data_IF_653228589136
#
_entry.id   IF_653228589136
#
_cell.length_a   1.000
_cell.length_b   1.000
_cell.length_c   1.000
_cell.angle_alpha   90.00
_cell.angle_beta   90.00
_cell.angle_gamma   90.00
#
_symmetry.space_group_name_H-M   'P 1'
#
loop_
_entity.id
_entity.type
_entity.pdbx_description
1 polymer ?
#
# COMPACT_ATOMS: atom_id res chain seq x y z
N UNK A 1 23.42 6.19 -2.56
CA UNK A 1 23.30 5.56 -4.32
C UNK A 1 23.41 6.82 -5.18
N UNK A 2 22.38 7.59 -5.02
CA UNK A 2 21.64 8.46 -6.34
C UNK A 2 22.51 9.72 -6.65
N UNK A 3 23.02 10.42 -5.45
CA UNK A 3 24.73 11.50 -5.67
C UNK A 3 25.80 10.77 -6.37
N UNK A 4 26.38 9.76 -6.24
CA UNK A 4 27.15 8.99 -6.78
C UNK A 4 26.98 8.93 -8.31
N UNK A 5 25.64 8.50 -8.90
CA UNK A 5 25.34 8.14 -10.11
C UNK A 5 25.35 9.64 -10.43
N UNK A 6 25.06 10.58 -10.32
CA UNK A 6 24.78 11.70 -10.89
C UNK A 6 25.87 12.78 -11.33
N UNK A 7 26.83 12.04 -9.90
CA UNK A 7 28.84 12.58 -10.56
C UNK A 7 28.85 11.85 -11.73
N UNK A 8 29.06 10.59 -11.69
CA UNK A 8 28.85 9.81 -12.81
C UNK A 8 28.73 10.33 -14.89
N UNK A 9 27.49 10.52 -14.43
CA UNK A 9 26.65 11.72 -15.66
C UNK A 9 27.29 12.73 -16.28
N UNK A 10 27.56 13.71 -14.87
CA UNK A 10 27.83 14.78 -15.35
C UNK A 10 29.47 14.99 -15.53
N UNK A 11 30.38 13.67 -15.06
CA UNK A 11 31.67 13.31 -15.45
C UNK A 11 31.49 12.32 -16.88
N UNK A 12 30.73 12.00 -17.74
CA UNK A 12 30.70 11.81 -18.58
C UNK A 12 30.79 13.01 -19.84
N UNK A 13 29.49 14.18 -19.16
CA UNK A 13 29.29 15.00 -20.09
C UNK A 13 30.64 15.59 -20.46
N UNK A 14 31.98 16.00 -19.21
CA UNK A 14 32.75 16.85 -19.29
C UNK A 14 33.63 15.99 -19.81
N UNK A 15 33.81 14.46 -20.07
CA UNK A 15 34.64 14.24 -20.68
C UNK A 15 34.37 14.24 -22.58
N UNK A 16 33.14 14.72 -22.70
CA UNK A 16 32.45 14.53 -23.90
C UNK A 16 32.99 15.99 -24.45
N UNK A 17 32.95 16.78 -23.60
CA UNK A 17 32.90 18.24 -23.52
C UNK A 17 34.70 18.04 -24.18
N UNK A 18 35.41 18.36 -23.18
CA UNK A 18 36.78 17.78 -23.26
C UNK A 18 37.37 17.14 -24.70
N UNK A 19 36.67 15.88 -24.91
CA UNK A 19 37.32 15.50 -26.35
C UNK A 19 36.94 16.39 -27.78
N UNK A 20 35.50 16.94 -27.95
CA UNK A 20 35.16 17.62 -28.43
C UNK A 20 36.02 18.72 -28.86
N UNK A 21 36.46 19.73 -27.26
CA UNK A 21 37.58 20.96 -27.41
C UNK A 21 38.70 20.54 -28.09
N UNK A 22 39.51 19.06 -27.45
CA UNK A 22 40.79 18.59 -28.20
C UNK A 22 40.68 18.86 -29.92
N UNK A 23 39.16 17.68 -29.80
CA UNK A 23 39.31 17.81 -31.61
C UNK A 23 38.98 19.04 -32.23
N UNK A 24 38.60 20.14 -31.93
CA UNK A 24 38.42 21.33 -32.32
C UNK A 24 39.93 22.10 -32.35
N UNK A 25 40.25 21.90 -31.30
CA UNK A 25 41.70 22.24 -30.87
C UNK A 25 42.87 21.51 -32.01
N UNK A 26 42.89 20.66 -32.54
CA UNK A 26 43.22 19.22 -33.55
C UNK A 26 43.16 20.06 -34.54
N UNK A 27 41.87 20.44 -34.93
CA UNK A 27 41.38 20.76 -36.05
C UNK A 27 41.89 22.04 -36.47
N UNK A 28 41.57 22.89 -35.70
CA UNK A 28 42.32 24.44 -35.68
C UNK A 28 43.46 24.58 -35.97
N UNK A 29 44.01 23.68 -35.25
CA UNK A 29 45.99 24.03 -35.24
C UNK A 29 46.49 23.56 -36.99
N UNK A 30 45.61 22.97 -37.96
CA UNK A 30 46.04 22.53 -39.14
C UNK A 30 46.78 21.01 -38.80
N UNK A 31 47.09 20.28 -37.47
CA UNK A 31 47.78 19.61 -37.03
C UNK A 31 47.19 17.86 -38.23
N UNK A 32 45.96 17.99 -38.33
CA UNK A 32 45.72 17.05 -39.41
C UNK A 32 45.79 17.18 -41.08
N UNK A 33 46.15 18.11 -41.78
CA UNK A 33 46.80 18.94 -42.74
C UNK A 33 47.76 18.87 -42.79
N UNK A 34 48.54 18.55 -41.88
CA UNK A 34 50.09 18.89 -42.04
C UNK A 34 51.13 17.37 -41.83
N UNK A 35 50.50 16.21 -42.82
CA UNK A 35 51.49 14.91 -42.97
C UNK A 35 50.89 14.54 -44.33
N UNK A 36 52.24 13.89 -44.80
CA UNK A 36 52.09 13.81 -46.42
C UNK A 36 50.96 12.38 -46.59
N UNK A 37 50.23 12.40 -45.97
CA UNK A 37 48.49 11.23 -45.95
C UNK A 37 47.89 11.68 -46.95
N UNK A 38 47.19 10.74 -47.60
CA UNK A 38 46.71 10.54 -48.68
C UNK A 38 44.95 11.54 -48.15
N UNK A 39 44.30 12.55 -48.68
CA UNK A 39 42.70 13.23 -48.61
C UNK A 39 42.27 11.92 -47.86
N UNK A 40 41.92 11.01 -48.37
CA UNK A 40 41.30 9.91 -47.98
C UNK A 40 41.12 9.28 -46.30
N UNK A 41 42.70 9.14 -46.12
CA UNK A 41 42.98 9.00 -44.49
C UNK A 41 42.70 10.01 -43.66
N UNK A 42 42.35 11.46 -43.72
CA UNK A 42 42.22 12.29 -43.38
C UNK A 42 40.63 12.40 -43.03
N UNK A 43 39.56 11.79 -44.32
CA UNK A 43 38.49 11.83 -44.13
C UNK A 43 38.22 10.41 -43.16
N UNK A 44 38.53 9.64 -43.57
CA UNK A 44 38.42 8.12 -42.59
C UNK A 44 38.48 8.35 -41.03
N UNK A 45 39.32 8.77 -40.62
CA UNK A 45 39.79 9.52 -39.12
C UNK A 45 38.69 10.27 -38.98
N UNK A 46 38.24 11.47 -39.72
CA UNK A 46 36.94 12.78 -39.49
C UNK A 46 35.57 11.53 -38.89
N UNK A 47 35.37 10.43 -39.90
CA UNK A 47 34.62 9.64 -40.13
C UNK A 47 34.37 8.61 -38.56
N UNK A 48 35.62 8.52 -38.49
CA UNK A 48 35.94 7.14 -37.04
C UNK A 48 35.59 8.15 -35.99
N UNK A 49 35.47 9.30 -35.76
CA UNK A 49 35.37 10.56 -34.66
C UNK A 49 33.95 10.71 -34.54
N UNK A 50 33.06 10.88 -35.97
CA UNK A 50 31.97 11.05 -35.95
C UNK A 50 31.05 10.28 -35.18
N UNK A 51 31.58 8.57 -36.08
CA UNK A 51 30.43 7.74 -35.58
C UNK A 51 31.38 6.96 -33.74
N UNK A 52 32.30 7.17 -34.12
CA UNK A 52 32.47 7.47 -32.15
C UNK A 52 31.56 8.36 -31.21
N UNK A 53 31.51 9.45 -31.68
CA UNK A 53 30.88 10.44 -30.78
C UNK A 53 28.85 10.40 -31.15
N UNK A 54 28.56 9.89 -32.51
CA UNK A 54 26.76 9.36 -32.15
C UNK A 54 26.87 8.25 -31.71
N UNK A 55 27.59 7.17 -31.26
CA UNK A 55 27.53 5.84 -30.37
C UNK A 55 27.29 6.80 -29.13
N UNK A 56 28.41 7.15 -28.52
CA UNK A 56 27.94 8.29 -27.35
C UNK A 56 26.78 8.56 -27.13
N UNK A 57 26.11 9.74 -27.99
CA UNK A 57 25.38 10.47 -27.79
C UNK A 57 24.05 9.22 -27.21
N UNK A 58 23.75 8.19 -29.10
CA UNK A 58 23.23 7.25 -28.52
C UNK A 58 22.76 6.30 -27.19
N UNK A 59 24.46 6.30 -26.45
CA UNK A 59 24.09 5.50 -25.10
C UNK A 59 23.57 6.08 -24.25
N UNK A 60 23.54 8.10 -24.04
CA UNK A 60 23.26 8.58 -23.24
C UNK A 60 21.70 8.77 -23.37
N UNK A 61 21.40 8.92 -24.69
CA UNK A 61 20.14 9.15 -25.01
C UNK A 61 19.15 7.39 -24.36
N UNK A 62 19.80 6.51 -24.68
CA UNK A 62 19.13 5.14 -24.14
C UNK A 62 18.92 5.15 -22.91
N UNK A 63 20.09 5.39 -21.88
CA UNK A 63 20.07 5.32 -20.75
C UNK A 63 19.25 6.59 -19.97
N UNK A 64 18.48 7.45 -20.82
CA UNK A 64 18.20 8.51 -20.35
C UNK A 64 16.70 8.14 -20.67
N UNK A 65 16.09 7.32 -21.90
CA UNK A 65 14.72 6.98 -21.86
C UNK A 65 14.66 5.90 -20.84
N UNK A 66 15.63 4.70 -20.91
CA UNK A 66 15.34 3.91 -19.93
C UNK A 66 15.59 4.05 -18.19
N UNK A 67 15.80 5.29 -18.15
CA UNK A 67 15.75 5.84 -16.61
C UNK A 67 14.47 6.52 -16.50
N UNK A 68 14.01 6.98 -17.53
CA UNK A 68 12.84 8.01 -17.78
C UNK A 68 11.65 6.83 -17.32
N UNK A 69 11.71 5.85 -18.27
CA UNK A 69 10.49 4.87 -18.32
C UNK A 69 10.50 3.87 -16.86
N UNK A 70 12.00 3.90 -16.10
CA UNK A 70 11.69 3.22 -15.08
C UNK A 70 11.37 4.10 -13.83
N UNK A 71 11.67 5.45 -13.31
CA UNK A 71 10.86 6.41 -12.71
C UNK A 71 9.35 6.55 -12.76
N UNK A 72 9.18 6.50 -14.46
CA UNK A 72 7.70 6.81 -14.29
C UNK A 72 6.45 4.96 -14.19
N UNK A 73 7.49 3.85 -14.11
CA UNK A 73 6.80 2.84 -13.90
C UNK A 73 6.90 3.10 -12.07
N UNK A 74 7.78 3.30 -12.10
CA UNK A 74 8.19 3.15 -10.22
C UNK A 74 6.65 4.16 -9.74
N UNK A 75 6.36 5.71 -10.06
CA UNK A 75 5.26 6.51 -9.47
C UNK A 75 4.36 6.13 -9.75
N UNK A 76 4.56 5.26 -10.69
CA UNK A 76 2.84 4.70 -11.14
C UNK A 76 2.61 3.63 -10.52
N UNK A 77 3.37 2.39 -10.11
CA UNK A 77 3.65 1.84 -8.83
C UNK A 77 3.07 1.80 -7.73
N UNK A 78 3.57 3.52 -7.33
CA UNK A 78 3.38 3.88 -5.93
C UNK A 78 2.34 4.20 -5.73
N UNK A 79 1.51 5.30 -6.86
CA UNK A 79 0.46 5.64 -6.54
C UNK A 79 -0.92 4.53 -6.49
N UNK A 80 -0.51 3.68 -7.32
CA UNK A 80 -1.58 2.31 -6.89
C UNK A 80 -1.51 1.75 -5.58
N UNK A 81 -0.32 1.79 -5.72
CA UNK A 81 0.13 1.18 -3.79
C UNK A 81 -0.53 2.13 -2.36
N UNK A 82 -0.56 4.06 -2.90
CA UNK A 82 -1.24 4.44 -2.17
C UNK A 82 -2.66 4.36 -2.27
N UNK A 83 -3.13 4.26 -3.43
CA UNK A 83 -4.53 4.12 -3.62
C UNK A 83 -5.36 3.02 -3.02
N UNK A 84 -4.74 1.56 -2.98
CA UNK A 84 -5.01 0.48 -2.10
C UNK A 84 -4.58 0.60 -0.50
N UNK A 85 -3.72 1.09 -0.30
CA UNK A 85 -3.82 1.52 0.94
C UNK A 85 -5.31 2.32 1.77
N UNK A 86 -5.14 3.70 0.85
CA UNK A 86 -6.25 4.45 1.27
C UNK A 86 -7.47 4.11 0.94
N UNK A 87 -8.28 2.88 0.09
CA UNK A 87 -9.27 2.16 0.00
C UNK A 87 -9.60 1.24 1.24
N UNK A 88 -8.47 0.91 1.48
CA UNK A 88 -8.70 -0.30 2.63
C UNK A 88 -8.66 0.50 3.94
N UNK A 89 -8.20 1.27 4.25
CA UNK A 89 -8.08 2.15 5.66
C UNK A 89 -9.53 2.48 5.44
N UNK A 90 -9.91 3.30 4.51
CA UNK A 90 -11.83 3.48 4.69
C UNK A 90 -12.61 2.36 4.62
N UNK A 91 -12.70 1.42 4.14
CA UNK A 91 -13.22 -0.14 4.45
C UNK A 91 -12.99 -0.15 5.78
N UNK A 92 -12.12 0.00 6.29
CA UNK A 92 -11.70 -0.66 7.92
C UNK A 92 -12.17 0.61 8.99
N UNK A 93 -12.45 2.15 8.42
CA UNK A 93 -13.23 2.61 9.28
C UNK A 93 -14.59 2.40 9.12
N UNK A 94 -14.98 2.29 7.87
CA UNK A 94 -16.79 1.94 8.15
C UNK A 94 -16.74 0.84 9.10
N UNK A 95 -15.85 -0.42 9.23
CA UNK A 95 -16.31 -1.27 9.88
C UNK A 95 -16.04 -0.94 11.28
N UNK A 96 -14.90 -0.20 11.89
CA UNK A 96 -14.96 0.22 12.92
C UNK A 96 -16.38 1.25 13.50
N UNK A 97 -16.72 1.71 12.33
CA UNK A 97 -18.30 2.50 13.26
C UNK A 97 -19.47 1.35 13.09
N UNK A 98 -19.08 0.51 12.40
CA UNK A 98 -20.54 -1.31 12.27
C UNK A 98 -20.06 -1.48 14.51
N UNK A 99 -18.92 -1.73 14.38
CA UNK A 99 -18.69 -2.59 15.30
C UNK A 99 -18.50 -1.20 16.80
N UNK A 100 -18.71 -0.44 16.64
CA UNK A 100 -18.91 1.23 17.82
C UNK A 100 -20.40 0.99 18.46
N UNK A 101 -21.42 0.94 16.84
CA UNK A 101 -22.82 0.66 16.73
C UNK A 101 -23.31 -0.72 17.36
N UNK A 102 -22.75 -1.12 17.00
CA UNK A 102 -22.83 -3.04 17.88
C UNK A 102 -22.72 -2.90 19.27
N UNK A 103 -21.57 -1.98 19.60
CA UNK A 103 -21.39 -2.20 21.32
C UNK A 103 -22.24 -1.28 21.70
N UNK A 104 -22.53 0.33 21.19
CA UNK A 104 -23.00 1.09 21.91
C UNK A 104 -24.52 0.53 21.91
N UNK A 105 -25.09 -0.59 21.27
CA UNK A 105 -26.52 -0.93 21.22
C UNK A 105 -26.91 -2.18 22.09
N UNK A 106 -25.73 -3.15 22.31
CA UNK A 106 -25.94 -4.37 22.61
C UNK A 106 -24.93 -3.99 23.95
N UNK A 107 -24.08 -3.40 24.36
CA UNK A 107 -23.53 -3.46 25.86
C UNK A 107 -24.12 -3.03 26.92
N UNK A 108 -24.90 -2.15 26.98
CA UNK A 108 -26.08 -2.20 27.84
C UNK A 108 -27.03 -3.34 28.35
N UNK A 109 -27.51 -4.04 27.14
CA UNK A 109 -28.82 -5.09 26.77
C UNK A 109 -27.88 -5.89 27.75
N UNK A 110 -26.92 -6.88 27.18
CA UNK A 110 -26.22 -7.68 27.57
C UNK A 110 -25.74 -7.36 29.48
N UNK A 111 -24.79 -6.12 29.78
CA UNK A 111 -24.53 -5.86 30.97
C UNK A 111 -25.18 -5.33 32.26
N UNK A 112 -26.05 -4.57 31.98
CA UNK A 112 -27.25 -4.01 32.66
C UNK A 112 -28.60 -3.75 32.64
N UNK A 113 -29.12 -4.75 31.99
CA UNK A 113 -30.86 -5.57 32.10
C UNK A 113 -30.90 -6.42 31.72
N UNK A 114 -31.90 -7.32 32.34
CA UNK A 114 -32.42 -8.29 31.67
C UNK A 114 -33.70 -7.69 30.51
N UNK A 115 -33.18 -7.10 29.20
CA UNK A 115 -34.22 -6.67 28.52
C UNK A 115 -34.01 -7.66 26.72
N UNK A 116 -34.66 -8.06 26.30
CA UNK A 116 -35.13 -9.31 25.21
C UNK A 116 -34.76 -8.11 24.14
N UNK A 117 -33.43 -8.69 23.55
CA UNK A 117 -33.08 -8.21 22.33
C UNK A 117 -34.19 -8.64 21.01
N UNK A 118 -34.70 -8.28 20.33
CA UNK A 118 -35.52 -8.06 18.89
C UNK A 118 -34.76 -9.06 18.17
N UNK A 119 -35.11 -10.00 17.59
CA UNK A 119 -34.30 -10.43 16.57
C UNK A 119 -34.27 -9.57 15.20
N UNK A 120 -35.08 -8.31 14.74
CA UNK A 120 -34.79 -7.65 13.79
C UNK A 120 -33.82 -6.56 14.38
N UNK A 121 -33.55 -6.42 15.72
CA UNK A 121 -32.97 -5.32 15.45
C UNK A 121 -31.53 -6.10 15.68
N UNK A 122 -31.62 -7.15 16.23
CA UNK A 122 -30.28 -7.97 16.08
C UNK A 122 -29.38 -8.05 14.50
N UNK A 123 -30.74 -8.85 14.05
CA UNK A 123 -30.34 -9.05 12.42
C UNK A 123 -30.03 -7.99 11.78
N UNK A 124 -29.99 -6.73 12.18
CA UNK A 124 -29.77 -5.41 11.36
C UNK A 124 -28.72 -5.09 11.55
N UNK A 125 -28.26 -5.08 12.91
CA UNK A 125 -26.69 -4.60 13.21
C UNK A 125 -25.70 -5.88 12.29
N UNK A 126 -25.79 -7.03 12.55
CA UNK A 126 -25.01 -8.38 12.39
C UNK A 126 -25.34 -8.64 10.98
N UNK A 127 -25.92 -7.89 10.20
CA UNK A 127 -26.06 -8.13 8.34
C UNK A 127 -25.53 -6.81 8.28
N UNK A 128 -25.19 -5.67 8.94
CA UNK A 128 -24.09 -4.40 8.32
C UNK A 128 -22.86 -5.40 8.53
N UNK A 129 -22.21 -5.87 9.94
CA UNK A 129 -21.10 -6.45 10.13
C UNK A 129 -20.79 -7.28 9.31
N UNK A 130 -21.60 -8.64 8.35
CA UNK A 130 -21.01 -9.59 7.67
C UNK A 130 -20.98 -8.36 6.12
N UNK A 131 -22.11 -7.35 5.88
CA UNK A 131 -21.56 -7.13 4.19
C UNK A 131 -20.12 -5.82 4.65
N UNK A 132 -19.80 -5.50 5.63
CA UNK A 132 -18.73 -4.86 6.00
C UNK A 132 -17.79 -5.23 6.07
N UNK A 133 -17.70 -6.72 6.28
CA UNK A 133 -16.70 -7.93 5.95
C UNK A 133 -16.36 -8.37 5.21
N UNK A 134 -17.51 -8.28 4.04
CA UNK A 134 -17.47 -9.22 2.86
C UNK A 134 -16.33 -8.22 1.87
N UNK A 135 -16.36 -6.70 2.01
CA UNK A 135 -15.74 -5.92 1.28
C UNK A 135 -14.52 -5.73 1.64
N UNK A 136 -13.40 -6.16 3.15
CA UNK A 136 -12.84 -6.17 3.18
C UNK A 136 -11.72 -7.84 2.25
N UNK A 137 -12.53 -8.89 1.94
CA UNK A 137 -12.53 -10.21 1.35
C UNK A 137 -12.56 -9.62 -0.16
N UNK A 138 -12.30 -8.65 -0.46
CA UNK A 138 -11.97 -7.78 -1.94
C UNK A 138 -10.69 -7.92 -2.16
N UNK A 139 -9.96 -7.43 -0.57
CA UNK A 139 -8.47 -7.27 -0.88
C UNK A 139 -7.64 -8.28 -0.75
N UNK A 140 -6.41 -9.13 -1.48
CA UNK A 140 -5.55 -9.99 -0.97
C UNK A 140 -4.38 -9.42 -0.49
N UNK A 141 -3.78 -10.59 0.03
CA UNK A 141 -2.70 -10.35 0.41
C UNK A 141 -1.13 -10.00 0.18
N UNK A 142 -1.33 -9.94 -1.51
CA UNK A 142 -0.67 -9.75 -2.50
C UNK A 142 -0.81 -7.97 -2.86
N UNK A 143 -1.79 -7.18 -2.57
CA UNK A 143 -1.79 -6.36 -2.55
C UNK A 143 -1.41 -5.15 -1.89
N UNK A 144 -0.68 -5.62 -0.84
CA UNK A 144 -0.02 -5.20 0.27
C UNK A 144 1.12 -4.52 -0.25
N UNK A 145 1.52 -3.60 -0.46
CA UNK A 145 2.66 -2.42 -0.60
C UNK A 145 3.98 -3.05 0.36
N UNK A 146 3.85 -3.03 1.46
CA UNK A 146 4.51 -3.24 2.69
C UNK A 146 3.81 -4.11 3.65
N UNK A 147 5.27 -4.95 4.05
CA UNK A 147 5.21 -5.93 5.06
C UNK A 147 4.65 -5.21 6.42
N UNK A 148 4.46 -3.77 6.99
CA UNK A 148 3.99 -3.50 8.29
C UNK A 148 2.49 -3.18 7.66
N UNK A 149 2.10 -2.77 6.44
CA UNK A 149 0.79 -2.88 6.51
C UNK A 149 -0.23 -3.86 6.24
N UNK A 150 0.33 -5.34 5.37
CA UNK A 150 0.55 -6.35 5.75
C UNK A 150 0.17 -6.87 6.79
N UNK A 151 1.08 -6.77 8.00
CA UNK A 151 1.28 -7.67 9.35
C UNK A 151 -0.84 -6.66 10.02
N UNK A 152 -0.76 -5.36 9.38
CA UNK A 152 -1.88 -4.60 9.95
C UNK A 152 -3.23 -5.10 9.33
N UNK A 153 -3.45 -5.36 8.07
CA UNK A 153 -3.94 -5.90 7.48
C UNK A 153 -4.54 -7.25 7.81
N UNK A 154 -3.36 -8.55 7.82
CA UNK A 154 -3.87 -9.77 8.39
C UNK A 154 -4.95 -9.61 9.63
N UNK A 155 -4.30 -9.17 11.03
CA UNK A 155 -4.16 -8.85 11.90
C UNK A 155 -6.00 -7.79 12.09
N UNK A 156 -6.12 -7.08 11.32
CA UNK A 156 -7.65 -6.71 11.26
C UNK A 156 -8.47 -7.81 10.47
N UNK A 157 -8.17 -8.78 9.65
CA UNK A 157 -9.28 -9.72 8.86
C UNK A 157 -9.12 -10.69 10.14
N UNK A 158 -8.52 -11.13 10.73
CA UNK A 158 -8.23 -12.18 11.75
C UNK A 158 -9.77 -12.18 12.95
N UNK A 159 -9.22 -10.55 13.17
CA UNK A 159 -10.45 -10.30 14.11
C UNK A 159 -11.27 -9.86 13.62
N UNK A 160 -11.74 -9.62 12.72
CA UNK A 160 -12.86 -9.25 12.16
C UNK A 160 -13.93 -11.08 12.17
N UNK A 161 -12.95 -11.90 11.49
CA UNK A 161 -13.68 -13.09 11.42
C UNK A 161 -14.01 -14.17 12.83
N UNK A 162 -13.24 -13.49 13.64
CA UNK A 162 -13.43 -13.43 15.33
C UNK A 162 -15.01 -12.72 15.90
N UNK A 163 -14.61 -11.64 15.31
CA UNK A 163 -16.00 -10.85 15.71
C UNK A 163 -17.59 -11.17 15.02
N UNK A 164 -17.20 -12.01 13.85
CA UNK A 164 -18.03 -12.42 13.24
C UNK A 164 -18.97 -13.76 13.76
N UNK A 165 -17.37 -14.71 13.59
CA UNK A 165 -17.92 -15.79 14.74
C UNK A 165 -18.46 -15.69 16.44
N UNK A 166 -18.14 -14.69 16.96
CA UNK A 166 -18.39 -14.31 18.00
C UNK A 166 -20.13 -13.91 17.98
N UNK A 167 -20.44 -13.34 16.99
CA UNK A 167 -21.57 -12.96 16.93
C UNK A 167 -22.56 -14.23 16.02
N UNK A 168 -22.28 -14.87 15.64
CA UNK A 168 -22.69 -15.89 14.78
C UNK A 168 -22.99 -17.19 16.22
N UNK A 169 -22.30 -17.22 16.85
CA UNK A 169 -22.61 -17.97 18.31
C UNK A 169 -23.32 -17.21 19.27
N UNK A 170 -23.05 -15.98 19.08
CA UNK A 170 -24.80 -14.96 20.04
C UNK A 170 -25.57 -15.36 19.17
N UNK A 171 -26.06 -15.40 17.89
CA UNK A 171 -27.05 -15.63 17.75
C UNK A 171 -27.90 -16.84 17.50
N UNK A 172 -26.65 -17.91 17.65
CA UNK A 172 -27.30 -19.54 18.03
C UNK A 172 -27.64 -19.48 19.07
N UNK A 173 -27.33 -19.15 20.31
CA UNK A 173 -27.67 -18.99 21.49
C UNK A 173 -29.15 -18.04 21.82
N UNK A 174 -28.93 -17.03 21.16
CA UNK A 174 -30.47 -16.00 21.30
C UNK A 174 -31.57 -16.81 19.72
N UNK A 175 -31.39 -17.56 19.20
CA UNK A 175 -32.40 -18.36 18.98
C UNK A 175 -32.75 -19.60 19.16
N UNK A 176 -31.78 -20.24 19.91
CA UNK A 176 -32.04 -21.77 20.63
C UNK A 176 -32.35 -21.46 22.11
N UNK A 177 -32.58 -20.41 22.72
CA UNK A 177 -33.14 -19.88 23.99
C UNK A 177 -34.37 -19.10 23.90
N UNK A 178 -35.46 -19.33 23.34
CA UNK A 178 -36.37 -18.37 23.64
C UNK A 178 -36.27 -18.52 25.29
N UNK A 179 -36.38 -17.44 25.78
CA UNK A 179 -35.69 -17.32 27.24
C UNK A 179 -36.45 -17.44 28.08
N UNK A 180 -36.72 -18.67 28.44
CA UNK A 180 -37.78 -19.08 29.84
C UNK A 180 -36.53 -18.64 30.89
N UNK A 181 -37.32 -17.08 31.81
CA UNK A 181 -36.42 -16.22 32.53
C UNK A 181 -36.01 -17.20 33.19
N UNK A 182 -36.34 -18.34 33.85
CA UNK A 182 -35.55 -19.09 34.69
C UNK A 182 -33.88 -19.75 34.35
N UNK A 183 -33.68 -19.65 33.08
CA UNK A 183 -32.39 -20.42 32.74
C UNK A 183 -31.45 -19.27 32.49
N UNK A 184 -31.49 -18.15 32.50
CA UNK A 184 -31.05 -17.27 31.93
C UNK A 184 -29.98 -16.07 32.91
N UNK A 185 -29.86 -16.93 34.03
CA UNK A 185 -29.24 -16.27 35.05
C UNK A 185 -27.74 -17.81 34.86
N UNK A 186 -28.40 -18.72 34.44
CA UNK A 186 -27.16 -19.74 34.09
C UNK A 186 -26.46 -19.60 33.05
N UNK A 187 -26.76 -18.74 32.28
CA UNK A 187 -26.08 -18.36 30.79
C UNK A 187 -25.66 -17.07 30.24
N UNK A 188 -25.89 -16.19 31.31
CA UNK A 188 -25.60 -14.61 31.20
C UNK A 188 -24.16 -14.49 31.48
N UNK A 189 -23.08 -15.38 32.26
CA UNK A 189 -22.16 -15.17 33.13
C UNK A 189 -21.14 -15.72 31.41
N UNK A 190 -21.45 -16.44 30.26
CA UNK A 190 -21.23 -17.26 29.21
C UNK A 190 -21.29 -15.90 27.93
N UNK A 191 -22.50 -15.73 28.30
CA UNK A 191 -23.37 -14.38 27.33
C UNK A 191 -21.87 -12.81 27.65
N UNK A 192 -21.89 -12.33 28.72
CA UNK A 192 -20.67 -11.59 29.05
C UNK A 192 -19.36 -11.92 28.70
N UNK A 193 -18.86 -12.78 28.61
CA UNK A 193 -17.54 -13.76 28.42
C UNK A 193 -17.28 -13.61 26.99
N UNK A 194 -18.27 -14.01 25.80
CA UNK A 194 -17.98 -14.04 24.50
C UNK A 194 -18.23 -12.86 24.44
N UNK A 195 -19.36 -11.71 24.57
CA UNK A 195 -18.95 -10.36 24.63
C UNK A 195 -17.60 -9.22 24.60
N UNK A 196 -17.32 -10.19 26.06
CA UNK A 196 -16.21 -8.89 26.09
C UNK A 196 -14.78 -9.32 25.05
N UNK A 197 -14.87 -10.76 24.83
CA UNK A 197 -13.95 -11.39 23.83
C UNK A 197 -13.99 -10.33 22.34
N UNK A 198 -15.34 -10.97 22.24
CA UNK A 198 -15.39 -9.61 20.64
C UNK A 198 -15.51 -8.43 20.61
N UNK A 199 -15.39 -7.83 22.24
CA UNK A 199 -14.95 -6.29 21.89
C UNK A 199 -13.93 -6.42 22.28
N UNK A 200 -12.47 -7.19 22.60
CA UNK A 200 -11.63 -6.98 22.48
C UNK A 200 -10.93 -7.36 21.18
N UNK A 201 -11.64 -8.12 20.36
CA UNK A 201 -11.29 -8.00 18.93
C UNK A 201 -11.88 -7.13 17.96
N UNK A 202 -12.67 -6.47 18.57
CA UNK A 202 -13.25 -5.12 17.78
C UNK A 202 -11.70 -4.21 18.15
N UNK A 203 -11.57 -3.54 19.47
CA UNK A 203 -10.46 -2.91 20.29
C UNK A 203 -9.08 -2.84 18.80
N UNK A 204 -8.89 -4.26 19.24
CA UNK A 204 -7.54 -5.03 18.05
C UNK A 204 -7.79 -3.86 16.47
N UNK A 205 -9.06 -3.98 16.24
CA UNK A 205 -9.16 -3.63 14.67
C UNK A 205 -9.10 -2.14 14.86
N UNK A 206 -9.46 -1.39 15.81
CA UNK A 206 -9.74 -0.25 16.14
C UNK A 206 -8.25 -0.01 15.87
N UNK A 207 -7.41 0.16 17.30
CA UNK A 207 -5.72 0.03 17.07
C UNK A 207 -4.89 0.30 16.01
N UNK A 208 -5.37 -1.25 14.93
CA UNK A 208 -4.57 -1.04 13.39
C UNK A 208 -5.06 -0.27 12.88
N UNK A 209 -6.50 0.34 13.00
CA UNK A 209 -7.04 1.29 12.03
C UNK A 209 -6.46 2.72 12.20
N UNK A 210 -6.03 3.12 13.42
CA UNK A 210 -5.08 3.98 14.05
C UNK A 210 -4.21 3.77 13.79
N UNK A 211 -3.27 2.96 13.48
CA UNK A 211 -2.21 2.78 13.25
C UNK A 211 -1.63 3.17 11.35
N UNK A 212 -2.63 2.52 10.59
CA UNK A 212 -2.74 2.57 9.51
C UNK A 212 -3.28 4.06 9.23
N UNK A 213 -3.79 4.95 9.88
CA UNK A 213 -3.84 6.32 9.84
C UNK A 213 -2.12 7.09 9.98
N UNK A 214 -1.67 6.68 10.57
CA UNK A 214 -0.02 7.44 10.90
C UNK A 214 0.30 6.91 9.51
N UNK A 215 0.68 5.64 9.37
CA UNK A 215 1.26 5.30 7.68
C UNK A 215 0.65 6.16 6.86
N UNK A 216 -0.65 6.66 6.38
CA UNK A 216 -0.79 7.30 5.84
C UNK A 216 -0.87 8.95 5.86
N UNK A 217 -0.82 9.36 6.80
CA UNK A 217 -0.62 10.88 7.35
C UNK A 217 -2.13 11.47 7.47
N UNK A 218 -2.92 10.47 7.52
CA UNK A 218 -4.71 10.79 7.92
C UNK A 218 -5.21 11.12 8.85
N UNK A 219 -5.73 12.06 9.39
CA UNK A 219 -6.10 12.15 10.93
C UNK A 219 -7.39 11.07 10.96
N UNK A 220 -7.57 9.96 12.32
CA UNK A 220 -8.45 9.14 12.42
C UNK A 220 -9.60 9.63 12.95
N UNK A 221 -10.80 9.34 12.13
CA UNK A 221 -12.53 9.56 12.17
C UNK A 221 -12.53 9.91 14.21
#
# INVERSE_FOLDING_TARGET
MEKIKKYSLHFLMVIVIILFLALIYIINNNSIFVIESSFTDSVQAMSGVLSFVGGMLAVIVSIYISRKDTREKKEELDLKRRTVVSYLYYTICELDQVFNDFERNFYPLIFKREVYISDSIYNYHFNQLVQASEKLKEYQVSDMPHYKILIMFVTVKENIEKTISFANEFKQVHNEKMVFNSVFSVVQPHYQSDFRAMIIAMDTVRLETKKMSGYLGVKYP
#
